data_IF_441256915838
#
_entry.id   IF_441256915838
#
_cell.length_a   1.000
_cell.length_b   1.000
_cell.length_c   1.000
_cell.angle_alpha   90.00
_cell.angle_beta   90.00
_cell.angle_gamma   90.00
#
_symmetry.space_group_name_H-M   'P 1'
#
loop_
_entity.id
_entity.type
_entity.pdbx_description
1 polymer ?
#
# COMPACT_ATOMS: atom_id res chain seq x y z
N UNK A 1 -46.39 5.75 12.33
CA UNK A 1 -45.01 6.97 11.73
C UNK A 1 -43.77 6.59 12.56
N UNK A 2 -42.89 5.34 12.84
CA UNK A 2 -41.92 5.19 13.13
C UNK A 2 -41.48 4.70 11.77
N UNK A 3 -40.85 5.23 10.82
CA UNK A 3 -40.17 4.73 9.59
C UNK A 3 -38.87 6.04 9.37
N UNK A 4 -39.34 6.78 9.74
CA UNK A 4 -38.53 8.08 9.45
C UNK A 4 -36.73 7.99 9.96
N UNK A 5 -37.11 8.02 11.60
CA UNK A 5 -35.76 8.08 12.58
C UNK A 5 -35.05 6.99 12.09
N UNK A 6 -34.68 5.50 11.31
CA UNK A 6 -33.66 4.64 11.48
C UNK A 6 -32.85 5.06 10.10
N UNK A 7 -33.64 6.18 9.27
CA UNK A 7 -32.19 6.76 8.18
C UNK A 7 -31.36 7.78 8.30
N UNK A 8 -31.67 8.72 9.56
CA UNK A 8 -30.84 9.26 9.81
C UNK A 8 -29.63 8.75 10.38
N UNK A 9 -29.67 7.70 11.40
CA UNK A 9 -28.79 6.81 11.86
C UNK A 9 -27.84 5.96 11.15
N UNK A 10 -27.80 5.63 10.39
CA UNK A 10 -27.24 5.10 9.12
C UNK A 10 -26.28 6.09 8.35
N UNK A 11 -26.46 7.34 8.10
CA UNK A 11 -25.66 7.82 7.23
C UNK A 11 -24.75 8.88 8.43
N UNK A 12 -25.02 9.06 9.62
CA UNK A 12 -23.74 9.06 10.67
C UNK A 12 -22.59 8.47 11.15
N UNK A 13 -22.97 7.35 10.27
CA UNK A 13 -22.08 6.49 10.45
C UNK A 13 -21.21 6.45 9.16
N UNK A 14 -21.29 6.66 8.43
CA UNK A 14 -20.82 6.83 7.32
C UNK A 14 -19.89 8.14 7.07
N UNK A 15 -20.23 9.15 7.87
CA UNK A 15 -19.95 10.45 8.01
C UNK A 15 -18.56 10.16 9.15
N UNK A 16 -18.72 9.61 10.09
CA UNK A 16 -17.84 9.46 11.28
C UNK A 16 -16.17 9.48 10.96
N UNK A 17 -16.15 8.67 10.20
CA UNK A 17 -14.67 7.79 10.06
C UNK A 17 -14.08 9.28 8.94
N UNK A 18 -14.59 10.73 8.49
CA UNK A 18 -13.14 11.27 8.19
C UNK A 18 -13.09 12.86 9.36
N UNK A 19 -13.65 12.58 10.54
CA UNK A 19 -13.11 13.20 11.81
C UNK A 19 -12.76 12.53 13.03
N UNK A 20 -12.89 11.75 13.09
CA UNK A 20 -12.26 10.98 14.73
C UNK A 20 -10.90 10.79 14.80
N UNK A 21 -10.19 11.78 15.34
CA UNK A 21 -8.96 11.78 15.92
C UNK A 21 -8.66 10.91 17.13
N UNK A 22 -9.56 9.86 17.38
CA UNK A 22 -9.12 8.90 18.23
C UNK A 22 -10.30 7.07 17.95
N UNK A 23 -10.08 6.66 16.74
CA UNK A 23 -10.55 5.44 16.65
C UNK A 23 -9.87 4.81 15.45
N UNK A 24 -9.07 3.92 15.46
CA UNK A 24 -8.16 2.97 14.85
C UNK A 24 -7.82 3.39 13.43
N UNK A 25 -6.59 2.56 13.16
CA UNK A 25 -5.81 3.24 11.52
C UNK A 25 -7.07 3.42 10.66
N UNK A 26 -6.92 4.26 9.68
CA UNK A 26 -7.52 4.23 8.81
C UNK A 26 -7.80 2.94 7.44
N UNK A 27 -8.28 2.79 7.28
CA UNK A 27 -8.49 1.87 5.84
C UNK A 27 -8.62 2.63 4.51
N UNK A 28 -8.00 1.71 3.51
CA UNK A 28 -7.99 1.66 2.09
C UNK A 28 -8.76 0.78 1.35
N UNK A 29 -9.65 0.62 0.19
CA UNK A 29 -9.66 -0.80 -0.57
C UNK A 29 -8.86 -0.62 -1.73
N UNK A 30 -8.25 -1.91 -1.65
CA UNK A 30 -7.19 -1.49 -3.48
C UNK A 30 -7.78 -3.09 -3.85
N UNK A 31 -8.67 -2.84 -5.30
CA UNK A 31 -10.07 -4.37 -5.03
C UNK A 31 -10.68 -4.55 -4.22
N UNK A 32 -10.06 -5.85 -3.97
CA UNK A 32 -10.92 -6.65 -3.22
C UNK A 32 -10.37 -6.67 -1.80
N UNK A 33 -9.45 -6.03 -1.72
CA UNK A 33 -8.43 -6.41 -0.27
C UNK A 33 -8.59 -4.67 0.41
N UNK A 34 -8.75 -4.87 1.89
CA UNK A 34 -9.02 -4.04 2.86
C UNK A 34 -7.50 -4.00 3.33
N UNK A 35 -6.63 -2.96 2.96
CA UNK A 35 -5.58 -2.74 3.79
C UNK A 35 -5.46 -1.02 4.60
N UNK A 36 -5.08 -1.80 5.93
CA UNK A 36 -4.66 -0.90 6.88
C UNK A 36 -3.80 0.17 6.77
N UNK A 37 -3.73 1.59 6.83
CA UNK A 37 -3.11 2.50 6.78
C UNK A 37 -2.02 2.34 7.76
N UNK A 38 -0.38 2.50 7.76
CA UNK A 38 0.22 3.18 9.30
C UNK A 38 -0.12 4.41 10.08
N UNK A 39 0.61 4.59 10.80
CA UNK A 39 0.17 5.91 11.72
C UNK A 39 0.20 7.19 10.81
N UNK A 40 -0.07 8.47 11.09
CA UNK A 40 0.23 9.14 10.10
C UNK A 40 0.02 9.36 9.05
N UNK A 41 -0.35 8.32 8.29
CA UNK A 41 -0.73 7.96 6.97
C UNK A 41 -2.41 8.14 6.39
N UNK A 42 -2.47 9.08 5.19
CA UNK A 42 -3.77 9.33 4.69
C UNK A 42 -4.04 9.18 3.46
N UNK A 43 -4.95 8.83 3.21
CA UNK A 43 -5.28 8.37 2.00
C UNK A 43 -4.68 9.47 0.74
N UNK A 44 -3.95 9.49 -0.38
CA UNK A 44 -3.65 11.01 -1.26
C UNK A 44 -4.79 10.33 -2.37
N UNK A 45 -5.05 9.21 -2.95
CA UNK A 45 -5.48 8.68 -3.63
C UNK A 45 -6.77 7.62 -3.82
N UNK A 46 -7.37 7.38 -4.70
CA UNK A 46 -7.78 5.88 -4.70
C UNK A 46 -8.49 5.07 -6.48
N UNK A 47 -8.06 4.39 -6.87
CA UNK A 47 -8.30 4.02 -7.58
C UNK A 47 -8.91 2.12 -7.73
N UNK A 48 -9.92 1.76 -8.57
CA UNK A 48 -10.06 0.38 -8.91
C UNK A 48 -8.38 -0.34 -8.97
N UNK A 49 -8.10 -0.99 -7.54
CA UNK A 49 -7.04 -1.98 -7.52
C UNK A 49 -5.97 -1.59 -7.41
N UNK A 50 -5.85 0.61 -7.13
CA UNK A 50 -4.91 1.13 -6.72
C UNK A 50 -5.12 2.11 -5.76
N UNK A 51 -3.97 2.44 -4.61
CA UNK A 51 -4.44 3.40 -3.89
C UNK A 51 -2.98 4.00 -3.18
N UNK A 52 -3.21 5.17 -3.35
CA UNK A 52 -1.72 5.70 -2.59
C UNK A 52 -1.75 6.70 -1.22
N UNK A 53 -1.31 5.98 0.13
CA UNK A 53 -0.84 6.58 1.16
C UNK A 53 0.12 7.70 1.39
N UNK A 54 -0.18 8.85 1.70
CA UNK A 54 0.90 10.23 2.12
C UNK A 54 0.72 10.24 3.41
N UNK A 55 2.19 10.53 3.92
CA UNK A 55 2.27 11.25 5.36
C UNK A 55 2.65 12.63 5.10
N UNK A 56 1.49 13.41 5.53
CA UNK A 56 1.33 14.89 4.63
C UNK A 56 2.77 15.77 5.29
N UNK A 57 3.49 15.48 6.71
CA UNK A 57 4.17 15.80 7.05
C UNK A 57 5.77 15.89 6.74
N UNK A 58 6.02 14.49 6.20
CA UNK A 58 6.99 14.12 5.69
C UNK A 58 7.43 13.56 4.82
N UNK A 59 5.91 14.11 3.98
CA UNK A 59 6.14 13.33 2.20
C UNK A 59 6.22 12.09 2.04
N UNK A 60 6.46 11.22 2.52
CA UNK A 60 6.58 9.72 2.69
C UNK A 60 5.38 9.06 1.76
N UNK A 61 5.80 7.95 1.01
CA UNK A 61 4.37 8.01 0.38
C UNK A 61 4.58 6.22 0.53
N UNK A 62 3.28 6.04 0.62
CA UNK A 62 3.14 3.92 0.00
C UNK A 62 2.13 3.92 -0.76
N UNK A 63 2.25 3.69 -2.31
CA UNK A 63 1.59 3.43 -3.17
C UNK A 63 1.15 1.68 -3.55
N UNK A 64 0.37 1.05 -3.27
CA UNK A 64 -0.40 0.02 -3.11
C UNK A 64 -1.31 -0.41 -4.74
N UNK A 65 -0.95 -1.38 -5.51
CA UNK A 65 -1.27 -1.88 -6.34
C UNK A 65 -1.76 -3.42 -6.76
N UNK A 66 -2.74 -3.28 -7.09
CA UNK A 66 -3.08 -5.22 -7.16
C UNK A 66 -2.99 -5.41 -8.85
N UNK A 67 -2.08 -6.31 -8.87
CA UNK A 67 -1.53 -6.68 -10.13
C UNK A 67 -2.30 -8.22 -10.77
N UNK A 68 -3.43 -8.78 -10.22
CA UNK A 68 -4.03 -9.47 -10.32
C UNK A 68 -3.74 -10.59 -9.70
N UNK A 69 -4.80 -11.87 -10.03
CA UNK A 69 -4.86 -13.19 -9.43
C UNK A 69 -3.68 -13.77 -9.50
N UNK A 70 -3.12 -14.99 -8.88
CA UNK A 70 -2.45 -15.92 -8.99
C UNK A 70 -0.83 -15.35 -8.57
N UNK A 71 -0.16 -16.76 -7.92
CA UNK A 71 1.46 -16.31 -7.10
C UNK A 71 2.40 -15.93 -8.97
N UNK A 72 2.52 -14.47 -8.79
CA UNK A 72 3.28 -13.97 -9.95
C UNK A 72 4.38 -12.76 -9.67
N UNK A 73 4.81 -12.75 -8.20
CA UNK A 73 5.39 -11.72 -7.18
C UNK A 73 6.55 -12.28 -7.53
N UNK A 74 7.35 -13.00 -7.87
CA UNK A 74 8.42 -13.71 -7.52
C UNK A 74 8.83 -13.25 -9.15
N UNK A 75 8.15 -13.62 -9.92
CA UNK A 75 8.41 -12.99 -11.79
C UNK A 75 8.22 -11.79 -11.79
N UNK A 76 6.71 -11.11 -11.06
CA UNK A 76 7.36 -9.53 -11.31
C UNK A 76 8.23 -8.96 -10.82
N UNK A 77 8.98 -9.07 -9.71
CA UNK A 77 10.09 -8.50 -8.98
C UNK A 77 11.15 -8.71 -10.38
N UNK A 78 11.85 -10.37 -10.82
CA UNK A 78 12.34 -10.65 -11.59
C UNK A 78 12.24 -9.34 -12.93
N UNK A 79 11.34 -9.55 -13.30
CA UNK A 79 11.33 -8.53 -14.27
C UNK A 79 11.43 -7.19 -14.25
N UNK A 80 10.88 -6.28 -13.67
CA UNK A 80 11.27 -5.24 -12.51
C UNK A 80 12.60 -4.61 -12.43
N UNK A 81 13.41 -6.27 -11.66
CA UNK A 81 14.61 -5.95 -11.45
C UNK A 81 15.88 -5.58 -12.58
N UNK A 82 15.29 -6.66 -13.62
CA UNK A 82 15.71 -6.47 -15.17
C UNK A 82 16.31 -4.98 -15.58
N UNK A 83 14.28 -4.31 -15.51
CA UNK A 83 14.45 -3.37 -16.26
C UNK A 83 14.94 -2.13 -15.38
N UNK A 84 15.31 -1.82 -14.17
CA UNK A 84 15.82 -0.71 -13.67
C UNK A 84 17.18 -0.60 -13.63
N UNK A 85 17.65 -2.14 -13.62
CA UNK A 85 19.29 -2.90 -13.76
C UNK A 85 19.41 -2.38 -15.31
N UNK A 86 18.74 -2.12 -16.33
CA UNK A 86 18.78 -1.65 -17.54
C UNK A 86 18.71 -0.05 -17.99
N UNK A 87 18.09 0.82 -16.69
CA UNK A 87 18.16 1.79 -16.83
C UNK A 87 18.70 3.21 -16.52
N UNK A 88 19.19 3.78 -17.67
CA UNK A 88 20.36 4.87 -17.50
C UNK A 88 20.59 5.79 -16.15
N UNK A 89 18.51 5.85 -15.56
CA UNK A 89 18.39 6.90 -15.39
C UNK A 89 17.92 6.38 -13.65
N UNK A 90 18.35 5.08 -13.46
CA UNK A 90 18.52 4.34 -12.40
C UNK A 90 19.76 4.10 -11.76
N UNK A 91 20.07 4.59 -10.20
CA UNK A 91 21.48 4.25 -9.49
C UNK A 91 20.69 2.86 -8.44
N UNK A 92 22.32 2.86 -8.46
CA UNK A 92 22.14 2.09 -6.79
C UNK A 92 21.11 1.17 -6.63
N UNK A 93 20.86 0.45 -6.99
CA UNK A 93 19.56 -1.14 -7.20
C UNK A 93 20.28 -2.26 -6.41
N UNK A 94 19.34 -2.26 -5.37
CA UNK A 94 19.84 -3.50 -4.77
C UNK A 94 18.46 -3.97 -4.09
N UNK A 95 19.15 -5.40 -3.82
CA UNK A 95 17.84 -6.15 -4.31
C UNK A 95 17.54 -7.35 -2.71
N UNK A 96 16.86 -7.46 -2.28
CA UNK A 96 16.42 -8.61 -0.93
C UNK A 96 15.08 -9.21 -1.18
N UNK A 97 15.13 -10.42 0.51
CA UNK A 97 14.22 -11.22 -0.01
C UNK A 97 13.46 -11.22 1.71
N UNK A 98 12.73 -10.69 2.29
CA UNK A 98 12.38 -11.29 3.45
C UNK A 98 10.83 -11.43 3.87
N UNK A 99 10.42 -12.31 4.75
CA UNK A 99 9.48 -12.97 5.20
C UNK A 99 8.78 -12.56 5.92
N UNK A 100 7.50 -11.97 6.18
CA UNK A 100 7.00 -11.18 7.10
C UNK A 100 5.17 -11.80 7.63
N UNK A 101 5.74 -12.17 8.11
CA UNK A 101 4.37 -12.78 9.21
C UNK A 101 3.58 -14.06 7.85
N UNK A 102 4.74 -14.89 7.50
CA UNK A 102 4.42 -15.98 6.60
C UNK A 102 4.34 -15.55 5.45
N UNK A 103 4.30 -14.17 4.26
CA UNK A 103 4.48 -13.55 3.57
C UNK A 103 5.79 -13.19 2.96
N UNK A 104 6.45 -14.25 1.73
CA UNK A 104 7.45 -13.93 1.16
C UNK A 104 6.97 -12.36 0.66
N UNK A 105 7.80 -11.49 0.80
CA UNK A 105 8.48 -10.23 0.49
C UNK A 105 9.62 -10.03 -0.29
N UNK A 106 9.65 -9.58 -2.09
CA UNK A 106 10.68 -9.49 -2.95
C UNK A 106 10.98 -8.00 -3.03
N UNK A 107 11.99 -7.48 -2.17
CA UNK A 107 11.94 -5.88 -2.12
C UNK A 107 13.40 -5.08 -3.66
N UNK A 108 13.08 -4.51 -3.76
CA UNK A 108 14.41 -3.49 -4.94
C UNK A 108 14.41 -2.28 -4.08
N UNK A 109 15.13 -1.88 -3.76
CA UNK A 109 15.67 -0.78 -3.32
C UNK A 109 16.84 0.09 -4.61
N UNK A 110 16.01 1.43 -4.58
CA UNK A 110 16.91 2.39 -5.66
C UNK A 110 16.69 3.69 -5.98
N UNK A 111 17.84 4.16 -6.67
CA UNK A 111 17.45 5.56 -6.46
C UNK A 111 17.27 5.87 -8.34
N UNK A 112 16.47 7.19 -8.39
CA UNK A 112 15.87 7.62 -9.51
C UNK A 112 16.97 8.82 -9.53
N UNK A 113 17.67 9.20 -10.63
CA UNK A 113 18.47 10.56 -10.55
C UNK A 113 17.63 11.42 -11.12
N UNK A 114 16.73 10.93 -12.00
CA UNK A 114 16.03 12.14 -12.67
C UNK A 114 14.82 12.59 -11.73
N UNK A 115 14.64 12.43 -10.60
CA UNK A 115 13.78 13.05 -9.63
C UNK A 115 14.45 13.66 -8.48
N UNK A 116 13.56 14.92 -8.46
CA UNK A 116 14.12 15.88 -7.12
C UNK A 116 14.72 15.15 -5.97
N UNK A 117 15.78 16.09 -5.53
CA UNK A 117 16.39 15.27 -4.60
C UNK A 117 17.40 13.97 -4.92
N UNK A 118 17.13 13.64 -5.91
CA UNK A 118 17.86 11.51 -5.74
C UNK A 118 16.73 10.97 -5.30
N UNK A 119 15.28 10.99 -5.54
CA UNK A 119 14.35 10.04 -4.43
C UNK A 119 15.09 8.82 -4.16
N UNK A 120 14.85 8.55 -3.08
CA UNK A 120 15.32 6.95 -2.57
C UNK A 120 13.88 6.08 -2.77
N UNK A 121 13.65 4.94 -3.58
CA UNK A 121 12.52 4.64 -3.80
C UNK A 121 12.46 2.50 -3.23
N UNK A 122 11.94 2.49 -2.96
CA UNK A 122 11.70 0.78 -3.10
C UNK A 122 10.19 0.33 -3.80
N UNK A 123 10.48 -1.21 -4.75
CA UNK A 123 9.62 -1.86 -4.90
C UNK A 123 9.33 -3.30 -4.16
N UNK A 124 8.56 -3.51 -4.24
CA UNK A 124 7.69 -4.67 -3.05
C UNK A 124 7.35 -5.12 -3.74
N UNK A 125 6.96 -6.71 -3.99
CA UNK A 125 6.03 -7.62 -4.54
C UNK A 125 5.83 -8.45 -3.40
N UNK A 126 4.78 -8.93 -3.64
CA UNK A 126 4.20 -9.88 -2.13
C UNK A 126 3.04 -10.70 -3.02
N UNK A 127 3.01 -11.76 -2.55
CA UNK A 127 1.70 -12.09 -2.79
C UNK A 127 0.96 -12.72 -1.42
N UNK A 128 -0.59 -12.03 -1.10
CA UNK A 128 -1.75 -12.36 -0.26
C UNK A 128 -2.82 -12.17 -0.49
N UNK A 129 -3.76 -12.49 0.20
CA UNK A 129 -5.52 -12.72 -0.15
C UNK A 129 -5.35 -12.83 -2.27
N UNK A 130 -4.61 -14.26 -2.20
CA UNK A 130 -4.71 -14.61 -3.45
C UNK A 130 -4.79 -13.75 -4.80
N UNK A 131 -3.92 -12.80 -4.51
CA UNK A 131 -3.00 -11.41 -5.31
C UNK A 131 -1.98 -11.20 -5.21
N UNK A 132 -1.70 -11.00 -6.15
CA UNK A 132 -0.14 -9.82 -6.62
C UNK A 132 -0.18 -8.54 -6.28
N UNK A 133 0.55 -8.14 -5.50
CA UNK A 133 0.30 -6.84 -5.37
C UNK A 133 1.66 -6.36 -5.65
N UNK A 134 2.39 -4.71 -5.84
CA UNK A 134 2.74 -4.14 -5.67
C UNK A 134 3.22 -3.03 -4.63
N UNK A 135 3.97 -2.79 -3.63
CA UNK A 135 3.75 -1.49 -2.74
C UNK A 135 5.34 -0.90 -3.26
N UNK A 136 4.97 0.31 -3.54
CA UNK A 136 6.09 0.91 -3.93
C UNK A 136 6.09 1.84 -2.42
N UNK A 137 7.42 2.30 -2.24
CA UNK A 137 7.65 3.30 -0.76
C UNK A 137 8.52 4.68 -1.36
N UNK A 138 8.43 5.75 -1.16
CA UNK A 138 8.99 6.81 -1.67
C UNK A 138 9.26 7.68 -0.60
N UNK A 139 10.29 8.52 -1.10
CA UNK A 139 10.59 9.60 -0.04
C UNK A 139 11.01 8.90 1.06
N UNK A 140 11.41 7.53 1.69
CA UNK A 140 11.83 7.51 3.07
C UNK A 140 13.48 7.73 3.38
N UNK A 141 13.60 8.84 4.40
CA UNK A 141 14.98 9.22 4.66
C UNK A 141 15.57 8.08 5.62
N UNK A 142 14.70 6.84 6.16
CA UNK A 142 15.38 6.18 7.14
C UNK A 142 14.55 4.97 6.61
N UNK A 143 15.53 3.37 6.18
CA UNK A 143 15.31 2.17 6.00
C UNK A 143 14.72 1.51 6.68
N UNK A 144 15.02 1.90 8.31
CA UNK A 144 13.57 1.06 9.56
C UNK A 144 12.59 1.67 9.42
N UNK A 145 12.38 2.90 9.13
CA UNK A 145 10.50 3.43 9.22
C UNK A 145 10.32 2.77 8.14
N UNK A 146 10.71 2.59 6.60
CA UNK A 146 10.21 2.34 5.50
C UNK A 146 9.93 0.60 5.57
N UNK A 147 10.76 -0.39 6.77
CA UNK A 147 10.59 -1.71 6.52
C UNK A 147 9.34 -1.84 7.60
N UNK A 148 9.57 -0.94 8.78
CA UNK A 148 7.99 -1.39 9.75
C UNK A 148 6.81 -0.73 8.92
N UNK A 149 7.22 0.08 7.93
CA UNK A 149 5.52 0.63 7.44
C UNK A 149 4.77 -0.70 6.45
N UNK A 150 6.21 -0.77 5.55
CA UNK A 150 5.82 -2.36 4.78
C UNK A 150 5.63 -3.13 5.85
N UNK A 151 5.82 -3.69 6.69
CA UNK A 151 5.57 -4.77 7.74
C UNK A 151 4.49 -4.54 7.91
N UNK A 152 4.18 -3.37 8.47
CA UNK A 152 2.80 -2.88 8.94
C UNK A 152 1.35 -3.12 7.65
N UNK A 153 1.84 -2.73 6.72
CA UNK A 153 0.61 -3.33 5.88
C UNK A 153 0.70 -4.18 5.24
N UNK A 154 1.63 -5.05 5.24
CA UNK A 154 1.53 -6.63 4.65
C UNK A 154 0.82 -7.31 5.71
N UNK A 155 1.05 -6.99 7.36
CA UNK A 155 0.75 -7.74 7.88
C UNK A 155 -1.38 -7.44 8.21
N UNK A 156 -1.84 -6.20 8.03
CA UNK A 156 -3.21 -5.84 8.15
C UNK A 156 -3.71 -5.90 6.45
N UNK A 157 -2.92 -6.49 5.44
CA UNK A 157 -3.71 -6.70 4.10
C UNK A 157 -4.90 -8.18 4.43
N UNK A 158 -6.32 -7.69 4.30
CA UNK A 158 -6.98 -8.42 4.69
C UNK A 158 -7.64 -9.19 3.19
N UNK A 159 -8.58 -10.11 2.99
CA UNK A 159 -9.25 -10.33 1.67
C UNK A 159 -10.86 -9.54 2.48
N UNK A 160 -11.42 -8.69 1.44
CA UNK A 160 -12.66 -8.30 1.34
C UNK A 160 -13.47 -9.71 0.98
N UNK A 161 -14.10 -9.94 1.70
CA UNK A 161 -15.15 -10.95 1.78
C UNK A 161 -16.81 -10.58 1.62
N UNK A 162 -17.06 -9.81 -0.05
CA UNK A 162 -18.54 -9.88 -0.50
C UNK A 162 -18.58 -8.57 0.22
N UNK A 163 -18.41 -7.32 -0.51
CA UNK A 163 -19.65 -6.27 -0.66
C UNK A 163 -20.91 -7.11 -0.54
N UNK A 164 -21.93 -6.90 0.35
CA UNK A 164 -23.22 -7.45 0.30
C UNK A 164 -24.01 -6.55 -0.74
N UNK A 165 -24.06 -7.12 -1.96
CA UNK A 165 -25.01 -5.81 -2.83
C UNK A 165 -26.57 -6.08 -2.21
N UNK A 166 -27.27 -4.94 -1.29
CA UNK A 166 -28.26 -4.78 -0.85
C UNK A 166 -29.13 -4.41 -2.12
#
# INVERSE_FOLDING_TARGET
MILIFLIIGCCCLFYVVETSTTVGNAITVVNKTVVTLPNEFSIESRETGYGTLINKNTKEKITIKDLGKGNLALTKFKNALTDLTKNPDIDHVKNSTSNINNITAYKIDYQDITKENNSDLSNVYVFTCNHTFLIKLENYNNNVKSDNDLDYVITHMTPDFKQSQD
#
